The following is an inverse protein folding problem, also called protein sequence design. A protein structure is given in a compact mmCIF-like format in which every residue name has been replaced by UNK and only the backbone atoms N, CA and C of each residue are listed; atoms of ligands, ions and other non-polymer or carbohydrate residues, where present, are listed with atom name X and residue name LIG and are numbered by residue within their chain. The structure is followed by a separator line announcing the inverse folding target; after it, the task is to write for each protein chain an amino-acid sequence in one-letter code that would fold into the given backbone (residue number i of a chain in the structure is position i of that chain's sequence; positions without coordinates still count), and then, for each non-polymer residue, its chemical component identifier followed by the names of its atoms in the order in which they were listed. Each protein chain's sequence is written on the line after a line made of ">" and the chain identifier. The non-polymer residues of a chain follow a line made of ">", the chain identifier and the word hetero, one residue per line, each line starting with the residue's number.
data_IF_223225390133
#
_entry.id   IF_223225390133
#
_cell.length_a   1.000
_cell.length_b   1.000
_cell.length_c   1.000
_cell.angle_alpha   90.00
_cell.angle_beta   90.00
_cell.angle_gamma   90.00
#
_symmetry.space_group_name_H-M   'P 1'
#
loop_
_entity.id
_entity.type
_entity.pdbx_description
1 polymer ?
#
# COMPACT_ATOMS: atom_id res chain seq x y z
N UNK A 1 -20.92 -23.66 18.09
CA UNK A 1 -20.17 -22.70 18.72
C UNK A 1 -18.80 -23.16 18.08
N UNK A 2 -17.98 -24.13 18.10
CA UNK A 2 -16.40 -24.00 17.80
C UNK A 2 -16.94 -25.19 16.24
N UNK A 3 -17.72 -25.87 15.81
CA UNK A 3 -17.27 -26.75 14.70
C UNK A 3 -17.62 -25.45 13.22
N UNK A 4 -18.49 -24.36 14.01
CA UNK A 4 -19.04 -23.83 12.70
C UNK A 4 -17.92 -22.72 12.69
N UNK A 5 -17.12 -22.35 13.87
CA UNK A 5 -15.80 -21.35 13.75
C UNK A 5 -15.00 -21.95 12.99
N UNK A 6 -14.51 -23.53 13.11
CA UNK A 6 -13.52 -23.91 12.48
C UNK A 6 -13.88 -24.66 11.06
N UNK A 7 -15.22 -24.97 11.02
CA UNK A 7 -15.19 -24.72 9.55
C UNK A 7 -15.68 -23.70 8.26
N UNK A 8 -15.89 -22.48 9.34
CA UNK A 8 -15.50 -21.21 8.53
C UNK A 8 -14.53 -21.10 8.42
N UNK A 9 -13.20 -20.95 9.43
CA UNK A 9 -11.92 -21.26 8.94
C UNK A 9 -11.16 -21.33 7.99
N UNK A 10 -11.59 -22.92 8.00
CA UNK A 10 -11.22 -23.55 7.37
C UNK A 10 -11.48 -23.74 5.49
N UNK A 11 -12.80 -22.71 5.31
CA UNK A 11 -13.46 -22.64 4.12
C UNK A 11 -12.51 -20.81 3.55
N UNK A 12 -12.69 -19.98 4.10
CA UNK A 12 -11.31 -18.96 4.16
C UNK A 12 -10.52 -19.22 3.68
N UNK A 13 -9.17 -20.31 4.27
CA UNK A 13 -7.89 -20.62 4.37
C UNK A 13 -8.11 -21.34 3.24
N UNK A 14 -8.86 -22.31 2.43
CA UNK A 14 -9.52 -22.92 1.41
C UNK A 14 -9.39 -21.92 0.20
N UNK A 15 -10.09 -21.12 0.18
CA UNK A 15 -10.55 -20.53 -0.38
C UNK A 15 -9.27 -18.82 -1.32
N UNK A 16 -8.95 -18.87 -0.34
CA UNK A 16 -7.33 -17.75 -0.07
C UNK A 16 -6.18 -18.71 -0.63
N UNK A 17 -5.68 -19.71 0.16
CA UNK A 17 -4.94 -20.28 -0.99
C UNK A 17 -5.21 -20.55 -2.33
N UNK A 18 -6.71 -20.86 -2.83
CA UNK A 18 -6.76 -21.27 -4.43
C UNK A 18 -6.88 -19.47 -4.84
N UNK A 19 -7.28 -18.22 -4.22
CA UNK A 19 -7.16 -17.19 -5.07
C UNK A 19 -6.46 -16.08 -4.70
N UNK A 20 -5.69 -15.87 -3.35
CA UNK A 20 -5.26 -15.34 -3.13
C UNK A 20 -3.95 -14.85 -3.50
N UNK A 21 -2.54 -14.59 -3.42
CA UNK A 21 -1.63 -13.97 -3.39
C UNK A 21 -0.57 -15.70 -3.51
N UNK A 22 -0.87 -16.58 -2.32
CA UNK A 22 -0.02 -17.90 -2.58
C UNK A 22 -0.55 -18.39 -3.47
N UNK A 23 -2.03 -18.59 -4.29
CA UNK A 23 -2.19 -19.31 -5.37
C UNK A 23 -1.78 -18.80 -6.67
N UNK A 24 -0.77 -17.92 -6.63
CA UNK A 24 -0.02 -17.42 -7.84
C UNK A 24 1.18 -18.09 -7.86
N UNK A 25 2.00 -18.85 -8.98
CA UNK A 25 3.45 -19.50 -9.11
C UNK A 25 4.81 -18.54 -8.64
N UNK A 26 5.29 -19.34 -8.61
CA UNK A 26 7.01 -18.97 -7.59
C UNK A 26 7.23 -17.93 -8.42
N UNK A 27 7.56 -17.90 -10.20
CA UNK A 27 8.11 -17.03 -10.68
C UNK A 27 7.26 -15.69 -11.00
N UNK A 28 5.95 -15.77 -11.01
CA UNK A 28 5.02 -14.77 -11.00
C UNK A 28 4.95 -13.97 -10.12
N UNK A 29 5.76 -14.20 -8.75
CA UNK A 29 5.13 -13.47 -7.18
C UNK A 29 6.76 -12.94 -7.53
N UNK A 30 7.97 -13.50 -7.92
CA UNK A 30 9.02 -13.19 -7.59
C UNK A 30 9.30 -11.84 -8.53
N UNK A 31 8.41 -11.84 -10.07
CA UNK A 31 8.49 -10.69 -11.07
C UNK A 31 7.86 -9.58 -10.69
N UNK A 32 6.25 -9.66 -9.46
CA UNK A 32 5.49 -9.01 -9.08
C UNK A 32 6.29 -8.46 -7.96
N UNK A 33 6.95 -8.43 -7.19
CA UNK A 33 8.18 -8.34 -6.05
C UNK A 33 8.53 -7.41 -6.51
N UNK A 34 9.67 -8.00 -7.47
CA UNK A 34 10.80 -7.06 -8.14
C UNK A 34 9.94 -6.17 -8.78
N UNK A 35 9.07 -6.12 -9.56
CA UNK A 35 8.25 -4.72 -9.48
C UNK A 35 7.60 -3.91 -9.03
N UNK A 36 7.22 -4.32 -7.34
CA UNK A 36 6.97 -3.29 -6.28
C UNK A 36 8.13 -2.56 -6.00
N UNK A 37 9.44 -3.67 -6.05
CA UNK A 37 10.46 -3.05 -5.39
C UNK A 37 11.62 -1.76 -5.90
N UNK A 38 10.89 -2.42 -7.58
CA UNK A 38 11.26 -0.89 -8.23
C UNK A 38 10.84 0.21 -8.29
N UNK A 39 9.17 0.54 -7.75
CA UNK A 39 8.25 1.40 -7.43
C UNK A 39 8.96 2.31 -6.70
N UNK A 40 8.91 1.38 -5.42
CA UNK A 40 9.45 1.78 -3.84
C UNK A 40 10.48 2.42 -4.15
N UNK A 41 11.76 1.39 -5.09
CA UNK A 41 13.58 2.68 -4.88
C UNK A 41 13.38 3.78 -5.90
N UNK A 42 11.89 4.00 -6.66
CA UNK A 42 11.92 5.22 -7.03
C UNK A 42 11.27 6.55 -6.24
N UNK A 43 10.15 6.09 -5.35
CA UNK A 43 10.06 7.10 -3.78
C UNK A 43 11.08 7.18 -2.87
N UNK A 44 12.14 6.12 -2.55
CA UNK A 44 13.38 5.97 -2.11
C UNK A 44 14.59 6.61 -2.08
N UNK A 45 14.49 6.61 -3.53
CA UNK A 45 16.19 7.36 -4.17
C UNK A 45 16.93 6.08 -3.79
N UNK A 46 17.16 4.87 -3.06
CA UNK A 46 18.21 3.87 -3.49
C UNK A 46 17.39 2.73 -3.70
N UNK A 47 17.62 1.75 -4.02
CA UNK A 47 17.94 0.28 -3.89
C UNK A 47 16.80 -0.31 -2.59
N UNK A 48 15.44 -0.54 -2.60
CA UNK A 48 15.05 -1.12 -1.51
C UNK A 48 14.29 -2.71 -1.97
N UNK A 49 13.78 -3.76 -1.26
CA UNK A 49 13.25 -4.59 -1.55
C UNK A 49 12.14 -4.97 -0.47
N UNK A 50 10.84 -5.07 -1.43
CA UNK A 50 9.61 -4.97 -1.01
C UNK A 50 9.12 -6.89 -0.85
N UNK A 51 9.05 -7.15 0.78
CA UNK A 51 8.32 -8.03 -0.01
C UNK A 51 6.83 -8.56 0.47
N UNK A 52 6.45 -9.82 0.48
CA UNK A 52 4.99 -10.17 0.30
C UNK A 52 5.11 -11.29 2.08
N UNK A 53 4.31 -11.14 2.91
CA UNK A 53 4.87 -11.39 4.17
C UNK A 53 3.41 -13.13 4.07
N UNK A 54 3.95 -13.91 2.96
CA UNK A 54 3.13 -15.11 3.21
C UNK A 54 2.65 -15.86 4.62
N UNK A 55 3.93 -15.54 5.40
CA UNK A 55 4.13 -16.43 6.68
C UNK A 55 3.20 -15.70 7.79
N UNK A 56 2.73 -14.53 7.49
CA UNK A 56 2.31 -13.28 8.30
C UNK A 56 3.16 -13.31 9.24
N UNK A 57 4.29 -13.03 9.34
CA UNK A 57 5.45 -13.18 10.37
C UNK A 57 5.74 -11.61 10.91
N UNK A 58 5.14 -10.98 10.23
CA UNK A 58 5.73 -9.27 10.51
C UNK A 58 4.36 -8.70 9.94
N UNK A 59 3.44 -8.92 9.38
CA UNK A 59 2.28 -8.26 9.01
C UNK A 59 1.00 -8.43 9.04
N UNK A 60 -0.01 -7.98 9.29
CA UNK A 60 -1.32 -8.65 9.38
C UNK A 60 -2.02 -8.69 10.67
N UNK A 61 -1.93 -10.03 11.43
CA UNK A 61 -2.38 -10.76 12.22
C UNK A 61 -1.47 -10.43 13.69
N UNK A 62 -0.16 -10.28 13.34
CA UNK A 62 0.80 -10.09 14.28
C UNK A 62 1.13 -8.42 14.36
N UNK A 63 0.89 -7.54 13.86
CA UNK A 63 1.21 -5.77 13.63
C UNK A 63 -0.32 -5.42 13.54
N UNK A 64 -1.45 -6.00 13.03
CA UNK A 64 -2.63 -5.41 12.80
C UNK A 64 -2.59 -4.49 11.80
N UNK A 65 -1.44 -4.39 10.66
CA UNK A 65 -1.18 -3.33 9.90
C UNK A 65 -0.99 -4.33 8.47
N UNK A 66 -0.95 -3.39 7.26
CA UNK A 66 -0.92 -3.77 5.63
C UNK A 66 0.42 -3.80 5.34
N UNK A 67 1.17 -2.77 6.15
CA UNK A 67 2.60 -2.60 5.71
C UNK A 67 3.22 -2.95 6.60
N UNK A 68 4.61 -2.68 6.70
CA UNK A 68 5.73 -3.20 7.80
C UNK A 68 7.01 -2.28 6.96
N UNK A 69 7.94 -1.41 7.75
CA UNK A 69 8.64 -0.64 7.20
C UNK A 69 9.80 -0.21 8.40
N UNK A 70 11.08 -0.67 8.19
CA UNK A 70 12.03 -0.14 9.49
C UNK A 70 12.39 1.61 8.84
N UNK A 71 12.68 2.38 9.85
CA UNK A 71 12.64 4.07 9.24
C UNK A 71 13.87 3.59 8.83
N UNK A 72 14.21 4.55 7.43
CA UNK A 72 15.48 4.49 6.90
C UNK A 72 16.01 3.04 6.77
N UNK A 73 15.64 1.84 6.81
CA UNK A 73 16.07 0.51 6.54
C UNK A 73 15.69 0.35 4.68
N UNK A 74 16.16 -0.74 4.03
CA UNK A 74 16.19 -1.00 3.04
C UNK A 74 15.25 -2.53 2.92
N UNK A 75 14.29 -3.09 3.30
CA UNK A 75 13.44 -3.54 3.31
C UNK A 75 11.94 -3.63 4.32
N UNK A 76 10.98 -3.40 3.15
CA UNK A 76 9.89 -3.36 4.08
C UNK A 76 8.92 -4.97 3.52
N UNK A 77 7.50 -4.91 4.66
CA UNK A 77 6.62 -6.10 4.24
C UNK A 77 5.39 -5.80 3.82
N UNK A 78 4.83 -6.46 3.09
CA UNK A 78 3.14 -5.89 3.10
C UNK A 78 2.39 -6.94 3.32
N UNK A 79 1.18 -7.13 3.26
CA UNK A 79 0.68 -8.34 3.61
C UNK A 79 0.28 -9.05 2.02
N UNK A 80 -0.33 -10.55 1.83
CA UNK A 80 -0.42 -11.30 0.97
C UNK A 80 -1.65 -10.16 -0.10
N UNK A 81 -2.60 -9.82 0.89
CA UNK A 81 -3.97 -9.32 0.39
C UNK A 81 -3.30 -7.78 -0.69
N UNK A 82 -2.75 -7.27 -0.09
CA UNK A 82 -2.11 -5.47 -0.83
C UNK A 82 -1.22 -6.06 -1.65
N UNK A 83 -0.30 -7.24 -1.48
CA UNK A 83 0.90 -7.82 -2.79
C UNK A 83 -0.36 -8.20 -4.08
N UNK A 84 -1.39 -8.98 -3.92
CA UNK A 84 -2.26 -9.12 -4.52
C UNK A 84 -2.58 -8.37 -5.48
N UNK A 85 -3.47 -7.49 -4.60
CA UNK A 85 -4.22 -5.99 -5.25
C UNK A 85 -2.64 -4.97 -6.24
N UNK A 86 -1.81 -5.35 -5.66
CA UNK A 86 -1.13 -4.64 -6.92
C UNK A 86 -1.03 -5.28 -8.13
N UNK A 87 -0.82 -6.96 -7.50
CA UNK A 87 -0.30 -7.66 -8.60
C UNK A 87 -1.21 -7.43 -9.83
N UNK A 88 -2.41 -7.67 -9.25
CA UNK A 88 -3.75 -7.09 -10.48
C UNK A 88 -3.70 -6.11 -11.10
N UNK A 89 -3.46 -4.87 -10.45
CA UNK A 89 -3.38 -3.61 -11.12
C UNK A 89 -2.05 -3.95 -12.10
N UNK A 90 -1.09 -4.33 -11.47
CA UNK A 90 0.34 -3.86 -12.46
C UNK A 90 0.47 -5.01 -14.00
N UNK A 91 -0.24 -6.43 -13.80
CA UNK A 91 -0.25 -7.93 -14.20
C UNK A 91 -1.20 -8.10 -15.08
N UNK A 92 -2.47 -7.78 -14.19
CA UNK A 92 -4.10 -8.48 -15.08
C UNK A 92 -4.88 -6.42 -15.46
N UNK A 93 -4.53 -5.69 -15.73
CA UNK A 93 -5.22 -4.18 -15.13
C UNK A 93 -6.41 -4.24 -14.86
N UNK A 94 -6.19 -4.77 -13.54
CA UNK A 94 -7.88 -5.31 -12.81
C UNK A 94 -7.53 -4.03 -11.58
N UNK A 95 -8.35 -3.02 -11.87
CA UNK A 95 -8.53 -1.91 -10.89
C UNK A 95 -10.43 -2.38 -9.85
N UNK A 96 -9.42 -2.32 -8.94
CA UNK A 96 -11.11 -3.03 -7.77
C UNK A 96 -11.54 -1.72 -6.87
N UNK A 97 -11.17 -0.55 -7.18
CA UNK A 97 -11.87 0.94 -6.81
C UNK A 97 -10.90 1.02 -5.22
N UNK A 98 -11.62 1.20 -4.26
CA UNK A 98 -10.84 1.69 -2.93
C UNK A 98 -9.99 0.49 -2.72
N UNK A 99 -9.87 -0.72 -2.84
CA UNK A 99 -9.00 -1.65 -2.46
C UNK A 99 -7.28 -1.33 -3.74
N UNK A 100 -6.97 -1.12 -4.66
CA UNK A 100 -6.42 -0.92 -5.40
C UNK A 100 -5.79 0.85 -5.40
N UNK A 101 -6.78 1.47 -4.51
CA UNK A 101 -6.14 2.81 -4.24
C UNK A 101 -5.82 2.30 -2.60
N UNK A 102 -6.20 1.77 -1.98
CA UNK A 102 -4.98 1.22 -0.76
C UNK A 102 -3.83 0.47 -0.99
N UNK A 103 -4.05 -0.14 -1.87
CA UNK A 103 -2.57 -1.17 -2.12
C UNK A 103 -1.45 -0.12 -2.57
N UNK A 104 -1.38 0.40 -3.55
CA UNK A 104 -0.88 1.95 -3.72
C UNK A 104 -0.80 2.87 -3.07
N UNK A 105 -1.75 3.13 -1.83
CA UNK A 105 -1.36 4.38 -0.69
C UNK A 105 0.01 3.25 0.51
N UNK A 106 -0.30 1.94 0.91
CA UNK A 106 0.38 1.62 1.36
C UNK A 106 1.86 1.38 0.85
N UNK A 107 1.85 0.43 -0.58
CA UNK A 107 3.50 0.38 -0.76
C UNK A 107 3.95 1.46 -0.56
N UNK A 108 3.40 3.31 -1.21
CA UNK A 108 4.42 4.18 -1.18
C UNK A 108 4.54 5.06 0.39
N UNK A 109 3.40 4.24 1.37
CA UNK A 109 3.67 4.52 2.52
C UNK A 109 4.87 4.23 3.28
N UNK A 110 5.00 2.65 3.13
CA UNK A 110 6.07 2.10 3.68
C UNK A 110 7.67 2.46 2.73
N UNK A 111 7.48 2.80 1.61
CA UNK A 111 8.57 3.54 0.74
C UNK A 111 8.94 4.46 1.72
N UNK A 112 8.14 5.70 1.88
CA UNK A 112 8.72 6.75 3.01
C UNK A 112 8.87 6.62 3.95
N UNK A 113 8.66 5.35 4.93
CA UNK A 113 9.45 5.17 6.20
C UNK A 113 10.67 4.45 5.59
N UNK A 114 10.93 3.91 4.99
CA UNK A 114 12.25 3.34 4.10
C UNK A 114 13.47 4.42 3.28
N UNK A 115 12.68 6.14 3.09
CA UNK A 115 13.15 7.22 3.32
C UNK A 115 13.53 7.69 3.89
N UNK A 116 13.09 7.35 5.50
CA UNK A 116 13.73 7.94 6.45
C UNK A 116 12.39 9.10 7.20
N UNK A 117 11.42 8.73 7.16
CA UNK A 117 10.16 9.49 7.24
C UNK A 117 9.75 8.92 8.31
N UNK A 118 9.65 9.17 9.81
CA UNK A 118 8.96 8.30 10.69
C UNK A 118 7.73 9.01 11.13
N UNK A 119 7.01 10.83 11.06
CA UNK A 119 5.85 10.74 11.39
C UNK A 119 4.91 10.23 10.33
N UNK A 120 3.84 9.10 11.53
CA UNK A 120 2.91 8.05 9.99
C UNK A 120 1.47 9.25 9.40
N UNK A 121 1.43 10.89 10.01
CA UNK A 121 0.88 11.84 8.97
C UNK A 121 1.13 12.22 8.15
N UNK A 122 2.50 11.85 8.03
CA UNK A 122 3.31 13.05 6.92
C UNK A 122 3.60 11.75 6.25
N UNK A 123 4.02 10.48 6.03
CA UNK A 123 4.31 9.88 5.75
C UNK A 123 2.98 8.97 4.45
N UNK A 124 2.01 9.18 5.46
CA UNK A 124 0.78 9.04 5.11
C UNK A 124 -0.05 10.14 3.74
N UNK A 125 0.50 11.09 4.41
CA UNK A 125 0.36 12.46 3.44
C UNK A 125 1.14 12.48 1.97
N UNK A 126 2.83 11.85 2.63
CA UNK A 126 2.88 11.77 1.13
C UNK A 126 2.82 10.95 0.38
N UNK A 127 2.38 9.86 0.85
CA UNK A 127 1.93 8.18 0.40
C UNK A 127 0.89 8.66 -0.74
N UNK A 128 -0.09 9.53 -0.62
CA UNK A 128 -0.59 9.92 -1.58
C UNK A 128 -0.93 10.30 -3.03
N UNK A 129 0.51 11.29 -2.72
CA UNK A 129 0.88 11.89 -3.67
C UNK A 129 1.85 10.81 -4.32
N UNK A 130 2.53 10.96 -4.13
CA UNK A 130 3.72 9.22 -4.84
C UNK A 130 2.67 8.63 -5.23
N UNK A 131 1.81 8.12 -4.50
CA UNK A 131 0.90 6.69 -4.90
C UNK A 131 0.14 7.57 -6.42
N UNK A 132 0.03 8.82 -6.57
CA UNK A 132 -0.43 8.93 -8.21
C UNK A 132 0.60 8.25 -9.14
N UNK A 133 2.08 9.04 -9.18
CA UNK A 133 2.73 8.53 -10.42
C UNK A 133 3.28 7.19 -10.20
N UNK A 134 3.12 6.04 -8.97
CA UNK A 134 3.10 4.51 -8.41
C UNK A 134 1.76 4.02 -9.61
N UNK A 135 1.12 4.77 -9.50
CA UNK A 135 -0.39 3.87 -9.85
C UNK A 135 -0.37 4.22 -11.69
N UNK A 136 0.07 5.37 -11.89
CA UNK A 136 0.56 5.81 -13.38
C UNK A 136 1.27 4.56 -13.79
N UNK A 137 2.74 4.21 -12.96
CA UNK A 137 3.74 3.34 -13.29
C UNK A 137 3.16 1.88 -13.68
N UNK A 138 1.92 1.54 -12.98
CA UNK A 138 2.01 0.44 -12.65
C UNK A 138 0.28 0.26 -13.01
N UNK A 139 -0.23 0.88 -14.17
CA UNK A 139 -0.53 0.50 -15.49
C UNK A 139 -2.26 1.70 -15.46
N UNK A 140 -2.35 2.61 -14.78
CA UNK A 140 -3.68 3.53 -13.89
C UNK A 140 -3.31 5.15 -15.34
N UNK A 141 -4.19 5.74 -15.83
CA UNK A 141 -4.29 6.73 -16.15
C UNK A 141 -3.93 7.72 -15.29
N UNK A 142 -3.32 8.62 -15.40
CA UNK A 142 -3.26 9.84 -13.98
C UNK A 142 -4.75 10.62 -13.52
N UNK A 143 -5.42 10.70 -14.30
CA UNK A 143 -6.88 11.01 -13.67
C UNK A 143 -7.31 9.97 -12.39
N UNK A 144 -6.91 8.77 -13.06
CA UNK A 144 -7.76 7.68 -12.82
C UNK A 144 -6.96 7.39 -11.40
N UNK A 145 -5.63 7.53 -11.00
CA UNK A 145 -4.59 7.65 -9.89
C UNK A 145 -5.35 8.52 -9.30
N UNK A 146 -5.16 9.81 -9.46
CA UNK A 146 -5.40 11.00 -8.20
C UNK A 146 -6.78 10.87 -7.95
N UNK A 147 -7.79 10.13 -8.79
CA UNK A 147 -9.16 9.97 -8.22
C UNK A 147 -9.25 8.92 -7.06
N UNK A 148 -8.36 7.99 -7.15
CA UNK A 148 -7.92 6.72 -5.94
C UNK A 148 -7.22 6.95 -4.72
N UNK A 149 -6.18 8.31 -4.71
CA UNK A 149 -5.30 8.77 -3.67
C UNK A 149 -6.23 10.12 -3.39
N UNK A 150 -7.13 10.69 -3.88
CA UNK A 150 -8.03 11.69 -3.07
C UNK A 150 -9.35 10.95 -2.25
N UNK A 151 -10.14 9.86 -2.95
CA UNK A 151 -10.53 8.94 -2.32
C UNK A 151 -10.02 8.18 -0.70
N UNK A 152 -8.77 7.82 -0.84
CA UNK A 152 -7.79 7.51 0.46
C UNK A 152 -7.82 8.60 1.17
N UNK A 153 -7.24 9.74 0.33
CA UNK A 153 -7.26 10.91 1.49
C UNK A 153 -8.84 11.26 2.21
N UNK A 154 -9.79 11.18 1.71
CA UNK A 154 -10.99 11.44 1.79
C UNK A 154 -11.53 10.01 3.30
N UNK A 155 -10.89 9.01 3.16
CA UNK A 155 -11.05 7.60 4.04
C UNK A 155 -10.20 8.13 5.12
N UNK A 156 -9.11 8.44 5.17
CA UNK A 156 -8.38 8.70 6.28
C UNK A 156 -8.95 9.73 7.19
N UNK A 157 -9.43 10.54 6.89
CA UNK A 157 -10.29 11.93 7.44
C UNK A 157 -11.28 11.60 8.22
N UNK A 158 -11.94 10.64 7.71
CA UNK A 158 -13.25 9.83 8.29
C UNK A 158 -12.67 8.75 9.31
N UNK A 159 -11.61 8.35 9.57
CA UNK A 159 -11.33 7.13 10.21
C UNK A 159 -11.24 7.68 12.03
N UNK A 160 -11.97 6.83 13.16
CA UNK A 160 -11.65 7.11 14.38
C UNK A 160 -11.18 6.87 15.31
N UNK A 161 -11.12 6.81 16.53
CA UNK A 161 -10.09 6.83 17.53
C UNK A 161 -9.00 5.82 17.41
N UNK A 162 -8.82 5.02 16.39
CA UNK A 162 -7.82 3.82 16.56
C UNK A 162 -6.73 3.76 15.82
N UNK A 163 -6.48 5.17 14.86
CA UNK A 163 -5.90 5.64 13.90
C UNK A 163 -5.25 6.78 13.67
N UNK A 164 -5.06 7.11 15.03
CA UNK A 164 -4.75 8.83 14.85
C UNK A 164 -3.01 9.08 14.78
N UNK A 165 -2.71 7.99 14.44
CA UNK A 165 -1.25 8.48 14.30
C UNK A 165 -0.68 8.74 12.52
N UNK A 166 -1.69 8.24 11.80
CA UNK A 166 -2.06 7.75 10.33
C UNK A 166 -3.04 8.84 10.21
N UNK A 167 -3.58 9.64 10.79
CA UNK A 167 -4.30 11.03 10.39
C UNK A 167 -3.66 11.74 9.71
N UNK A 168 -3.99 12.71 8.51
CA UNK A 168 -3.06 13.25 7.49
C UNK A 168 -3.44 15.19 8.17
N UNK A 169 -1.83 15.30 8.71
CA UNK A 169 -2.29 16.43 9.55
C UNK A 169 -2.82 17.35 8.71
N UNK A 170 -3.16 18.98 9.09
CA UNK A 170 -3.96 20.27 8.22
C UNK A 170 -3.02 21.01 7.40
N UNK A 171 -1.90 20.61 7.38
CA UNK A 171 -0.64 21.12 6.22
C UNK A 171 -0.64 19.95 5.04
N UNK A 172 -1.26 18.46 5.22
CA UNK A 172 -1.53 17.98 4.10
C UNK A 172 -2.42 18.65 3.20
N UNK A 173 -2.66 19.57 2.52
CA UNK A 173 -3.08 19.80 1.18
C UNK A 173 -2.49 20.94 0.39
N UNK A 174 -2.95 21.40 -1.23
CA UNK A 174 -2.04 22.05 -2.14
C UNK A 174 -1.79 23.41 -1.37
N UNK A 175 -0.74 23.77 -2.21
CA UNK A 175 0.87 24.52 -1.48
C UNK A 175 0.97 24.41 0.12
N UNK A 176 0.39 23.44 0.77
CA UNK A 176 0.76 23.38 2.47
C UNK A 176 1.82 22.64 2.81
N UNK A 177 2.93 22.55 3.58
CA UNK A 177 4.07 22.15 4.37
C UNK A 177 4.15 20.72 3.77
N UNK A 178 3.50 20.18 3.91
CA UNK A 178 3.72 18.70 3.03
C UNK A 178 3.27 18.37 1.46
N UNK A 179 3.06 19.39 1.06
CA UNK A 179 2.77 19.67 -0.35
C UNK A 179 4.25 19.41 -0.97
N UNK A 180 4.10 17.99 -1.95
CA UNK A 180 5.85 17.71 -2.49
C UNK A 180 6.43 18.83 -3.77
N UNK A 181 4.80 18.86 -4.36
CA UNK A 181 4.69 20.13 -5.05
C UNK A 181 4.09 21.05 -5.42
N UNK A 182 4.55 22.20 -3.75
CA UNK A 182 4.43 23.06 -3.51
C UNK A 182 3.70 24.47 -5.68
N UNK A 183 4.76 24.24 -6.18
CA UNK A 183 4.51 24.97 -7.23
C UNK A 183 3.31 24.40 -8.62
N UNK A 184 2.58 23.76 -8.13
CA UNK A 184 1.32 22.98 -9.07
C UNK A 184 -0.04 22.82 -8.07
N UNK A 185 -0.58 23.14 -8.51
CA UNK A 185 -2.05 22.72 -7.94
C UNK A 185 -2.61 21.46 -8.24
N UNK A 186 -1.87 20.49 -8.27
CA UNK A 186 -2.11 19.30 -8.64
C UNK A 186 -2.46 18.18 -7.35
N UNK A 187 -2.23 18.49 -6.17
CA UNK A 187 -2.43 18.03 -5.25
C UNK A 187 -3.48 16.66 -4.88
N UNK A 188 -3.56 15.55 -4.63
CA UNK A 188 -2.40 14.91 -4.38
C UNK A 188 -1.57 14.37 -5.31
#
# INVERSE_FOLDING_TARGET
>A
GLGVIGLLGLTVWFVESRTGWDSLDTDTRIEATERFSDEASLIVEKPVTIYCDEGGDFVGAVQHADGLAEVGGDHAYLTPEICLDLYRLAFEDEVRGSRTGRALAVLAHEAWHLRGVSDEGATECYAMQSGVETGRRLGLSEERARQLMRQQLTENALRGQGSFEYRVPPECRDGGRLDLDRGSSRFP
#
